data_IF_797043383542
#
_entry.id   IF_797043383542
#
_cell.length_a   1.000
_cell.length_b   1.000
_cell.length_c   1.000
_cell.angle_alpha   90.00
_cell.angle_beta   90.00
_cell.angle_gamma   90.00
#
_symmetry.space_group_name_H-M   'P 1'
#
loop_
_entity.id
_entity.type
_entity.pdbx_description
1 polymer ?
#
# COMPACT_ATOMS: atom_id res chain seq x y z
N UNK A 1 -33.93 -18.13 -17.94
CA UNK A 1 -33.54 -17.07 -16.48
C UNK A 1 -32.12 -17.68 -16.35
N UNK A 2 -31.35 -16.19 -16.01
CA UNK A 2 -29.62 -16.99 -15.49
C UNK A 2 -29.40 -16.40 -14.90
N UNK A 3 -29.40 -16.75 -13.46
CA UNK A 3 -28.92 -16.67 -12.34
C UNK A 3 -27.48 -17.04 -11.76
N UNK A 4 -27.09 -15.92 -11.44
CA UNK A 4 -25.28 -16.06 -11.04
C UNK A 4 -25.25 -16.48 -9.53
N UNK A 5 -24.44 -17.75 -9.58
CA UNK A 5 -23.95 -18.12 -7.92
C UNK A 5 -22.70 -17.27 -7.86
N UNK A 6 -21.98 -16.94 -6.88
CA UNK A 6 -20.60 -17.34 -6.44
C UNK A 6 -20.04 -18.61 -5.78
N UNK A 7 -19.08 -19.21 -6.44
CA UNK A 7 -18.60 -19.97 -5.82
C UNK A 7 -16.97 -20.04 -5.39
N UNK A 8 -16.47 -20.60 -3.80
CA UNK A 8 -15.22 -20.45 -3.32
C UNK A 8 -14.56 -21.24 -4.28
N UNK A 9 -13.35 -20.93 -4.77
CA UNK A 9 -12.59 -22.08 -5.63
C UNK A 9 -10.99 -20.91 -4.97
N UNK A 10 -10.22 -21.88 -4.55
CA UNK A 10 -8.95 -21.35 -4.35
C UNK A 10 -8.23 -21.54 -5.63
N UNK A 11 -7.40 -21.09 -5.70
CA UNK A 11 -6.40 -20.34 -6.58
C UNK A 11 -4.61 -20.69 -6.12
N UNK A 12 -4.24 -21.69 -6.26
CA UNK A 12 -2.53 -21.67 -5.78
C UNK A 12 -1.59 -20.90 -6.29
N UNK A 13 -2.10 -20.50 -7.79
CA UNK A 13 -1.07 -19.44 -8.71
C UNK A 13 -1.27 -17.89 -8.29
N UNK A 14 -0.35 -17.34 -7.38
CA UNK A 14 -0.15 -15.93 -6.93
C UNK A 14 -0.80 -15.15 -8.36
N UNK A 15 -0.05 -15.65 -9.71
CA UNK A 15 0.17 -15.00 -10.52
C UNK A 15 -1.76 -14.57 -11.22
N UNK A 16 -2.23 -15.79 -11.07
CA UNK A 16 -3.87 -15.89 -11.17
C UNK A 16 -4.36 -14.94 -10.36
N UNK A 17 -4.38 -15.18 -8.67
CA UNK A 17 -5.37 -14.32 -7.64
C UNK A 17 -4.66 -12.74 -8.03
N UNK A 18 -3.47 -12.24 -8.40
CA UNK A 18 -3.28 -11.05 -8.78
C UNK A 18 -4.00 -10.60 -10.10
N UNK A 19 -4.17 -11.05 -11.43
CA UNK A 19 -4.52 -10.94 -12.71
C UNK A 19 -5.86 -10.94 -11.98
N UNK A 20 -6.62 -11.87 -11.52
CA UNK A 20 -8.20 -11.46 -11.39
C UNK A 20 -9.03 -10.74 -9.92
N UNK A 21 -7.94 -10.29 -9.13
CA UNK A 21 -8.23 -9.33 -7.87
C UNK A 21 -7.94 -7.81 -8.56
N UNK A 22 -6.78 -7.54 -9.19
CA UNK A 22 -6.66 -6.63 -10.06
C UNK A 22 -7.36 -5.76 -10.43
N UNK A 23 -8.43 -6.79 -11.07
CA UNK A 23 -9.40 -6.51 -12.20
C UNK A 23 -10.91 -5.72 -11.22
N UNK A 24 -10.79 -5.93 -9.85
CA UNK A 24 -11.94 -5.52 -9.47
C UNK A 24 -11.23 -4.44 -8.77
N UNK A 25 -10.21 -3.60 -8.50
CA UNK A 25 -9.81 -2.83 -8.04
C UNK A 25 -10.70 -1.41 -8.73
N UNK A 26 -11.40 -0.74 -7.74
CA UNK A 26 -11.58 0.42 -7.93
C UNK A 26 -11.70 1.29 -7.08
N UNK A 27 -10.35 1.82 -7.63
CA UNK A 27 -9.98 3.25 -6.65
C UNK A 27 -10.11 4.60 -7.85
N UNK A 28 -10.74 6.13 -7.21
CA UNK A 28 -10.84 6.65 -7.81
C UNK A 28 -9.32 7.44 -8.30
N UNK A 29 -9.36 8.20 -9.63
CA UNK A 29 -8.26 9.36 -9.56
C UNK A 29 -7.24 8.30 -9.56
N UNK A 30 -6.67 7.43 -10.67
CA UNK A 30 -5.25 6.20 -11.09
C UNK A 30 -4.79 8.07 -11.92
N UNK A 31 -5.33 8.84 -12.53
CA UNK A 31 -4.43 9.77 -13.11
C UNK A 31 -3.54 10.20 -12.42
N UNK A 32 -4.08 10.54 -11.42
CA UNK A 32 -2.88 11.61 -10.29
C UNK A 32 -1.97 10.88 -9.54
N UNK A 33 -2.07 9.82 -9.74
CA UNK A 33 -0.95 8.80 -8.98
C UNK A 33 0.11 8.83 -10.02
N UNK A 34 -0.42 8.32 -11.43
CA UNK A 34 0.14 7.87 -12.83
C UNK A 34 0.99 9.17 -12.82
N UNK A 35 0.38 10.36 -13.06
CA UNK A 35 1.54 11.38 -12.76
C UNK A 35 2.27 11.50 -12.27
N UNK A 36 2.35 11.80 -11.33
CA UNK A 36 3.27 12.38 -10.32
C UNK A 36 4.65 11.19 -9.88
N UNK A 37 3.95 9.66 -9.71
CA UNK A 37 4.51 9.07 -9.31
C UNK A 37 6.47 8.63 -10.53
N UNK A 38 6.04 8.68 -11.61
CA UNK A 38 6.83 8.73 -12.56
C UNK A 38 7.81 9.87 -12.84
N UNK A 39 7.73 10.99 -11.84
CA UNK A 39 8.53 12.34 -11.97
C UNK A 39 10.06 12.04 -11.56
N UNK A 40 11.11 11.92 -11.69
CA UNK A 40 12.38 12.19 -11.14
C UNK A 40 12.60 12.95 -9.68
N UNK A 41 12.25 14.15 -10.01
CA UNK A 41 12.22 15.03 -9.13
C UNK A 41 10.97 15.13 -8.38
N UNK A 42 10.41 14.97 -7.40
CA UNK A 42 8.79 15.55 -7.00
C UNK A 42 9.18 17.92 -6.07
N UNK A 43 8.25 17.94 -7.03
CA UNK A 43 7.50 19.14 -5.96
C UNK A 43 6.82 19.03 -4.82
N UNK A 44 6.87 19.99 -4.05
CA UNK A 44 5.44 20.22 -3.28
C UNK A 44 4.08 19.73 -3.63
N UNK A 45 3.87 20.32 -4.75
CA UNK A 45 2.28 19.70 -5.60
C UNK A 45 2.37 18.52 -5.70
N UNK A 46 3.19 17.62 -6.33
CA UNK A 46 3.43 16.12 -6.19
C UNK A 46 3.74 15.25 -5.38
N UNK A 47 3.91 15.67 -4.15
CA UNK A 47 3.76 15.25 -2.84
C UNK A 47 2.64 15.38 -2.66
N UNK A 48 1.85 16.24 -2.50
CA UNK A 48 0.50 16.87 -2.02
C UNK A 48 -0.24 16.13 -3.01
N UNK A 49 -0.18 15.72 -4.48
CA UNK A 49 -1.30 14.91 -5.25
C UNK A 49 -0.99 13.57 -4.48
N UNK A 50 0.26 12.78 -4.86
CA UNK A 50 0.12 11.58 -3.93
C UNK A 50 -0.05 11.23 -2.83
N UNK A 51 -0.50 11.74 -2.25
CA UNK A 51 -0.85 12.20 -0.35
C UNK A 51 -2.62 11.77 -0.55
N UNK A 52 -2.82 13.43 -1.26
CA UNK A 52 -4.20 13.02 -1.28
C UNK A 52 -5.23 12.32 -2.27
N UNK A 53 -4.20 11.78 -3.11
CA UNK A 53 -4.68 10.02 -3.57
C UNK A 53 -4.61 9.04 -2.70
N UNK A 54 -3.87 8.43 -1.78
CA UNK A 54 -3.37 7.44 -1.11
C UNK A 54 -4.39 7.78 -0.03
N UNK A 55 -4.64 9.22 0.44
CA UNK A 55 -6.40 9.43 1.21
C UNK A 55 -7.37 9.13 1.21
N UNK A 56 -7.58 8.89 -0.67
CA UNK A 56 -8.83 9.13 -1.24
C UNK A 56 -9.66 10.56 -1.22
N UNK A 57 -9.47 11.55 -0.62
CA UNK A 57 -9.97 12.73 -0.73
C UNK A 57 -8.89 13.86 -0.01
N UNK A 58 -9.14 15.17 -0.29
CA UNK A 58 -8.51 15.86 0.01
C UNK A 58 -8.10 15.75 2.05
N UNK A 59 -6.79 15.54 1.98
CA UNK A 59 -6.30 15.69 3.34
C UNK A 59 -6.85 16.46 4.34
N UNK A 60 -7.30 16.32 5.59
CA UNK A 60 -7.37 17.28 6.65
C UNK A 60 -6.53 18.04 7.20
N UNK A 61 -7.06 19.05 8.24
CA UNK A 61 -6.29 20.08 8.54
C UNK A 61 -5.13 19.48 9.02
N UNK A 62 -5.01 18.38 10.21
CA UNK A 62 -3.90 17.74 11.01
C UNK A 62 -3.22 16.50 10.48
N UNK A 63 -3.66 15.96 9.14
CA UNK A 63 -3.15 15.47 8.01
C UNK A 63 -2.14 16.50 7.29
N UNK A 64 -2.67 17.44 7.19
CA UNK A 64 -2.09 18.62 6.53
C UNK A 64 -1.06 19.46 6.84
N UNK A 65 -1.24 19.17 8.21
CA UNK A 65 -0.01 20.15 8.90
C UNK A 65 0.92 18.68 8.83
N UNK A 66 0.40 17.58 9.20
CA UNK A 66 1.58 16.34 9.33
C UNK A 66 2.54 16.37 7.81
N UNK A 67 1.49 16.10 6.89
CA UNK A 67 2.49 16.54 5.91
C UNK A 67 3.76 17.53 5.32
N UNK A 68 3.11 18.80 5.49
CA UNK A 68 3.91 19.65 5.43
C UNK A 68 5.25 19.89 6.47
N UNK A 69 5.06 19.81 7.57
CA UNK A 69 5.88 19.42 8.56
C UNK A 69 6.77 18.18 8.81
N UNK A 70 6.37 17.12 8.58
CA UNK A 70 7.25 16.02 8.19
C UNK A 70 7.76 15.44 7.32
N UNK A 71 7.60 15.78 6.25
CA UNK A 71 7.46 15.40 4.50
C UNK A 71 8.05 16.22 4.07
N UNK A 72 6.99 17.72 3.10
CA UNK A 72 7.60 18.40 2.40
C UNK A 72 8.63 19.79 2.83
N UNK A 73 8.93 19.42 4.17
CA UNK A 73 10.49 20.34 4.51
C UNK A 73 11.37 19.32 4.36
N UNK A 74 11.01 18.12 4.07
CA UNK A 74 12.39 17.04 3.95
C UNK A 74 12.42 16.45 2.26
N UNK A 75 12.15 17.39 1.33
CA UNK A 75 11.73 17.37 0.16
C UNK A 75 12.82 17.56 -0.48
N UNK A 76 14.16 17.74 -0.09
CA UNK A 76 15.73 17.49 -1.05
C UNK A 76 16.16 16.54 -0.61
N UNK A 77 15.89 15.85 0.87
CA UNK A 77 16.62 14.31 1.04
C UNK A 77 15.37 13.55 0.43
N UNK A 78 14.28 13.97 -0.10
CA UNK A 78 13.36 12.93 -0.46
C UNK A 78 14.32 12.20 -2.12
N UNK A 79 14.02 14.10 -2.87
CA UNK A 79 14.47 13.77 -3.85
C UNK A 79 15.96 13.05 -4.19
N UNK A 80 16.82 13.24 -3.03
CA UNK A 80 17.90 12.34 -2.85
C UNK A 80 17.87 11.04 -3.22
N UNK A 81 16.67 10.91 -2.37
CA UNK A 81 16.62 8.75 -2.17
C UNK A 81 16.13 9.07 -3.38
N UNK A 82 15.24 9.51 -4.21
CA UNK A 82 14.45 8.84 -5.65
C UNK A 82 15.81 9.04 -6.92
N UNK A 83 16.59 10.08 -6.71
CA UNK A 83 17.89 9.65 -7.92
C UNK A 83 18.49 9.01 -7.02
N UNK A 84 19.02 8.36 -5.76
CA UNK A 84 20.11 7.31 -5.92
C UNK A 84 19.57 6.02 -5.99
N UNK A 85 20.56 5.33 -6.34
CA UNK A 85 19.69 3.84 -6.99
C UNK A 85 19.12 2.90 -5.73
N UNK A 86 19.60 2.88 -4.63
CA UNK A 86 19.42 2.43 -3.31
C UNK A 86 19.08 3.31 -2.58
N UNK A 87 18.10 2.99 -1.30
CA UNK A 87 18.34 3.88 -0.14
C UNK A 87 18.27 2.75 0.99
N UNK A 88 19.03 3.66 1.93
CA UNK A 88 20.06 3.19 3.22
C UNK A 88 18.78 2.96 4.12
N UNK A 89 17.58 1.96 4.34
CA UNK A 89 16.68 2.18 4.94
C UNK A 89 16.61 2.15 7.01
N UNK A 90 18.05 1.95 6.85
CA UNK A 90 17.50 2.26 8.49
C UNK A 90 17.80 3.86 8.27
N UNK A 91 18.75 4.92 7.81
CA UNK A 91 19.05 6.20 7.74
C UNK A 91 17.43 6.48 7.16
N UNK A 92 16.59 5.92 6.17
CA UNK A 92 15.51 6.20 6.54
C UNK A 92 14.46 6.77 7.24
N UNK A 93 14.68 4.92 7.86
CA UNK A 93 13.39 5.21 9.01
C UNK A 93 13.46 5.88 10.08
N UNK A 94 15.06 6.40 10.23
CA UNK A 94 15.24 7.51 11.64
C UNK A 94 15.15 8.82 11.14
N UNK A 95 15.41 9.29 9.72
CA UNK A 95 14.80 10.28 9.33
C UNK A 95 13.69 10.72 9.38
N UNK A 96 12.68 9.87 9.23
CA UNK A 96 11.31 10.07 8.97
C UNK A 96 10.63 9.37 10.57
N UNK A 97 11.47 8.95 11.02
CA UNK A 97 10.88 8.28 13.08
C UNK A 97 9.21 8.65 13.21
N UNK A 98 9.41 10.25 12.40
CA UNK A 98 7.56 10.43 13.74
C UNK A 98 6.57 10.45 12.70
N UNK A 99 6.65 9.55 11.09
CA UNK A 99 5.56 9.94 10.84
C UNK A 99 5.19 8.40 10.34
N UNK A 100 3.59 8.01 10.54
CA UNK A 100 3.00 6.99 11.35
C UNK A 100 3.37 6.25 10.05
N UNK A 101 3.26 4.97 10.42
CA UNK A 101 4.06 3.92 9.44
C UNK A 101 3.14 3.67 8.00
N UNK A 102 2.08 3.58 7.95
CA UNK A 102 1.48 3.39 6.75
C UNK A 102 1.90 4.74 5.61
N UNK A 103 1.84 5.59 6.40
CA UNK A 103 2.35 7.17 5.55
C UNK A 103 3.98 7.38 5.30
N UNK A 104 4.46 6.47 6.24
CA UNK A 104 6.11 6.36 5.69
C UNK A 104 6.59 5.49 4.58
N UNK A 105 5.68 3.91 5.04
CA UNK A 105 5.62 3.31 4.00
C UNK A 105 5.11 3.81 2.60
N UNK A 106 4.51 4.53 2.65
CA UNK A 106 3.78 5.19 1.26
C UNK A 106 5.09 5.87 1.26
N UNK A 107 5.93 6.80 1.74
CA UNK A 107 6.97 7.66 1.39
C UNK A 107 7.58 7.04 0.27
N UNK A 108 7.96 5.42 1.04
CA UNK A 108 9.23 5.04 0.63
C UNK A 108 8.68 4.43 -1.00
N UNK A 109 7.27 3.55 -0.64
CA UNK A 109 6.65 3.65 -2.03
C UNK A 109 6.73 4.62 -3.12
N UNK A 110 6.54 6.05 -3.06
CA UNK A 110 6.60 6.52 -3.70
C UNK A 110 8.00 7.08 -4.44
N UNK A 111 9.24 7.13 -3.68
CA UNK A 111 10.40 7.19 -3.97
C UNK A 111 10.59 5.78 -4.91
N UNK A 112 10.34 4.44 -4.47
CA UNK A 112 10.81 3.49 -5.08
C UNK A 112 9.41 2.52 -5.49
N UNK A 113 8.97 3.19 -6.63
CA UNK A 113 7.65 2.56 -6.92
C UNK A 113 8.14 0.84 -6.96
N UNK A 114 8.68 0.56 -7.70
CA UNK A 114 9.19 -0.77 -8.73
C UNK A 114 9.63 -1.65 -7.06
N UNK A 115 10.23 -1.15 -6.20
CA UNK A 115 10.70 -1.99 -5.14
C UNK A 115 10.04 -1.75 -3.99
N UNK A 116 8.88 -1.43 -3.54
CA UNK A 116 8.66 -1.43 -2.36
C UNK A 116 7.42 -1.23 -2.48
N UNK A 117 6.25 -1.89 -2.03
CA UNK A 117 4.51 -2.18 -2.54
C UNK A 117 3.82 -1.37 -1.39
N UNK A 118 2.64 -0.96 -1.92
CA UNK A 118 2.16 0.31 -0.78
C UNK A 118 1.73 -1.01 0.19
N UNK A 119 1.10 -0.49 1.61
CA UNK A 119 1.00 -1.03 2.55
C UNK A 119 0.10 -0.11 2.97
N UNK A 120 -1.23 -1.09 3.77
CA UNK A 120 -2.42 -0.68 4.70
C UNK A 120 -3.15 -2.14 5.21
N UNK A 121 -3.92 -1.29 6.21
CA UNK A 121 -4.93 -2.52 6.85
C UNK A 121 -5.45 -3.85 5.61
N UNK A 122 -5.90 -3.17 4.47
CA UNK A 122 -6.43 -4.24 3.74
C UNK A 122 -5.24 -5.09 2.98
N UNK A 123 -4.32 -4.50 2.40
CA UNK A 123 -3.27 -5.39 2.25
C UNK A 123 -2.50 -6.16 3.50
N UNK A 124 -2.44 -5.80 4.54
CA UNK A 124 -2.30 -6.67 5.96
C UNK A 124 -2.86 -7.81 6.01
N UNK A 125 -4.52 -7.72 5.99
CA UNK A 125 -5.40 -8.69 5.82
C UNK A 125 -5.14 -9.53 4.80
N UNK A 126 -5.47 -9.06 3.50
CA UNK A 126 -5.28 -10.04 2.42
C UNK A 126 -3.81 -10.83 2.36
N UNK A 127 -2.63 -10.17 3.20
CA UNK A 127 -1.26 -11.30 3.21
C UNK A 127 -1.95 -12.45 4.14
N UNK A 128 -2.29 -12.09 5.55
CA UNK A 128 -2.85 -12.46 6.64
C UNK A 128 -3.33 -13.77 6.05
N UNK A 129 -4.96 -13.15 5.26
CA UNK A 129 -5.59 -14.42 4.96
C UNK A 129 -4.98 -15.78 3.88
N UNK A 130 -4.21 -15.35 3.25
CA UNK A 130 -3.15 -15.66 1.97
C UNK A 130 -2.40 -16.92 2.64
N UNK A 131 -1.57 -16.40 3.90
CA UNK A 131 -1.34 -17.10 4.47
C UNK A 131 -1.76 -17.81 6.15
N UNK A 132 -2.96 -17.57 5.85
CA UNK A 132 -3.80 -18.82 7.02
C UNK A 132 -3.33 -18.35 8.07
N UNK A 133 -3.08 -16.81 8.26
CA UNK A 133 -3.25 -15.80 9.91
C UNK A 133 -4.32 -15.54 10.17
N UNK A 134 -3.92 -14.45 11.30
CA UNK A 134 -4.93 -13.91 12.05
C UNK A 134 -5.66 -12.48 11.41
N UNK A 135 -6.26 -12.94 10.11
CA UNK A 135 -6.75 -11.24 9.22
C UNK A 135 -8.05 -10.76 10.02
N UNK A 136 -8.72 -11.66 10.57
CA UNK A 136 -9.98 -10.70 10.73
C UNK A 136 -9.49 -10.12 12.26
N UNK A 137 -8.38 -10.00 12.94
CA UNK A 137 -7.82 -9.14 14.01
C UNK A 137 -7.17 -7.80 13.23
N UNK A 138 -7.24 -7.81 11.96
CA UNK A 138 -6.32 -6.20 11.65
C UNK A 138 -7.05 -5.33 11.92
N UNK A 139 -6.88 -4.31 12.62
CA UNK A 139 -7.33 -3.29 13.36
C UNK A 139 -6.47 -1.83 12.79
N UNK A 140 -7.11 -1.18 12.10
CA UNK A 140 -6.52 0.52 11.93
C UNK A 140 -5.48 1.20 13.46
N UNK A 141 -6.17 0.65 14.36
CA UNK A 141 -5.73 1.15 15.66
C UNK A 141 -4.51 -0.15 16.04
N UNK A 142 -3.55 -0.95 15.25
CA UNK A 142 -2.53 -1.44 15.54
C UNK A 142 -1.52 -0.59 15.71
N UNK A 143 -0.13 -0.58 16.51
CA UNK A 143 0.75 0.40 16.29
C UNK A 143 2.03 0.40 15.43
N UNK A 144 2.16 1.46 15.14
CA UNK A 144 3.40 1.89 13.91
C UNK A 144 4.48 0.73 14.36
N UNK A 145 4.51 0.32 15.24
CA UNK A 145 5.99 -0.59 15.68
C UNK A 145 5.58 -1.87 15.12
N UNK A 146 4.45 -2.18 15.25
CA UNK A 146 3.95 -3.49 14.75
C UNK A 146 3.82 -3.42 12.88
N UNK A 147 3.00 -2.91 12.71
CA UNK A 147 3.33 -2.02 11.30
C UNK A 147 4.55 -2.67 10.68
N UNK A 148 5.61 -2.01 11.33
CA UNK A 148 6.36 -1.57 10.48
C UNK A 148 6.92 -3.21 10.86
N UNK A 149 7.19 -3.42 11.70
CA UNK A 149 8.13 -4.92 12.13
C UNK A 149 7.47 -5.79 10.86
N UNK A 150 5.50 -6.08 10.25
CA UNK A 150 5.34 -6.36 9.36
C UNK A 150 5.39 -6.05 8.57
N UNK A 151 5.66 -5.00 7.94
CA UNK A 151 5.78 -4.50 6.57
C UNK A 151 7.30 -5.37 6.64
N UNK A 152 8.03 -4.53 7.03
CA UNK A 152 10.53 -5.14 6.59
C UNK A 152 10.23 -6.40 6.84
N UNK A 153 9.85 -7.30 7.75
CA UNK A 153 9.99 -8.39 8.29
C UNK A 153 9.03 -9.58 7.55
N UNK A 154 7.96 -9.37 6.83
CA UNK A 154 7.21 -10.05 6.82
C UNK A 154 6.81 -9.98 5.18
N UNK A 155 6.37 -8.56 5.31
CA UNK A 155 5.64 -8.38 3.80
C UNK A 155 6.83 -8.17 2.64
N UNK A 156 7.19 -7.66 2.28
CA UNK A 156 8.51 -6.85 1.79
C UNK A 156 9.44 -8.32 1.75
N UNK A 157 10.19 -8.85 2.10
CA UNK A 157 10.87 -10.32 2.34
C UNK A 157 10.05 -10.96 0.97
N UNK A 158 8.74 -11.46 1.56
CA UNK A 158 7.52 -12.24 0.71
C UNK A 158 7.49 -11.56 -0.46
N UNK A 159 7.32 -10.65 -0.76
CA UNK A 159 7.02 -10.14 -2.05
C UNK A 159 8.35 -9.89 -3.05
N UNK A 160 9.36 -9.91 -2.42
CA UNK A 160 10.69 -9.58 -3.48
C UNK A 160 11.32 -11.46 -3.74
N UNK A 161 10.71 -11.97 -2.27
CA UNK A 161 10.93 -13.53 -3.21
C UNK A 161 9.87 -14.15 -4.40
N UNK A 162 9.33 -13.60 -4.53
CA UNK A 162 7.92 -13.82 -5.81
C UNK A 162 8.48 -13.26 -7.00
N UNK A 163 9.04 -12.74 -7.00
CA UNK A 163 9.75 -11.60 -8.20
C UNK A 163 8.72 -10.70 -9.34
N UNK A 164 7.93 -10.32 -8.72
CA UNK A 164 6.74 -9.66 -9.45
C UNK A 164 7.01 -8.20 -10.16
N UNK A 165 6.50 -8.54 -11.58
CA UNK A 165 7.35 -7.01 -12.01
C UNK A 165 6.60 -6.24 -11.70
N UNK A 166 5.24 -6.01 -11.87
CA UNK A 166 4.36 -5.19 -11.96
C UNK A 166 3.57 -5.08 -10.06
N UNK A 167 4.41 -4.86 -9.54
CA UNK A 167 4.23 -3.84 -7.85
C UNK A 167 2.93 -3.79 -7.81
N UNK A 168 2.54 -2.58 -8.77
CA UNK A 168 1.57 -1.82 -8.61
C UNK A 168 0.08 -2.75 -8.94
N UNK A 169 0.22 -3.69 -9.84
CA UNK A 169 -0.91 -4.74 -10.14
C UNK A 169 -0.84 -5.60 -8.73
N UNK A 170 -0.21 -6.25 -8.04
CA UNK A 170 -0.08 -6.61 -7.06
C UNK A 170 -1.01 -5.84 -6.28
N UNK A 171 -0.34 -4.65 -5.69
CA UNK A 171 -0.91 -3.50 -4.81
C UNK A 171 -2.62 -3.74 -4.77
N UNK A 172 -3.00 -3.29 -6.18
CA UNK A 172 -4.47 -3.93 -6.50
C UNK A 172 -5.45 -4.59 -6.31
N UNK A 173 -4.67 -5.93 -6.38
CA UNK A 173 -5.08 -6.72 -5.74
C UNK A 173 -5.78 -7.47 -4.46
N UNK A 174 -4.22 -6.87 -3.97
CA UNK A 174 -4.40 -6.98 -2.50
C UNK A 174 -5.00 -6.31 -1.83
N UNK A 175 -5.29 -5.24 -2.07
CA UNK A 175 -6.21 -3.75 -1.70
C UNK A 175 -7.50 -4.64 -2.00
N UNK A 176 -7.98 -4.76 -3.32
CA UNK A 176 -9.28 -5.23 -3.08
C UNK A 176 -9.49 -6.59 -2.59
N UNK A 177 -8.79 -7.84 -2.44
CA UNK A 177 -9.26 -9.04 -1.83
C UNK A 177 -9.58 -7.88 -0.48
N UNK A 178 -8.17 -7.47 0.19
CA UNK A 178 -8.28 -6.78 1.60
C UNK A 178 -9.54 -6.13 2.04
N UNK A 179 -10.63 -5.56 0.84
CA UNK A 179 -11.37 -4.77 0.85
C UNK A 179 -12.75 -6.07 0.84
N UNK A 180 -13.13 -7.12 0.39
CA UNK A 180 -13.82 -7.90 0.09
C UNK A 180 -13.96 -8.94 1.47
N UNK A 181 -12.80 -9.01 1.88
CA UNK A 181 -12.57 -9.57 3.45
C UNK A 181 -13.44 -9.15 4.25
N UNK A 182 -13.35 -7.71 4.22
CA UNK A 182 -13.75 -6.33 5.52
C UNK A 182 -15.01 -6.54 4.89
N UNK A 183 -15.95 -6.78 4.28
CA UNK A 183 -17.54 -6.64 3.58
C UNK A 183 -18.20 -7.78 4.09
N UNK A 184 -19.33 -7.35 4.13
CA UNK A 184 -20.67 -7.94 4.86
C UNK A 184 -20.97 -9.52 3.96
N UNK A 185 -20.37 -8.77 2.52
CA UNK A 185 -20.67 -10.43 1.87
C UNK A 185 -19.46 -11.56 2.15
N UNK A 186 -18.38 -11.18 2.77
CA UNK A 186 -17.26 -12.30 3.31
C UNK A 186 -18.17 -13.19 4.24
N UNK A 187 -18.87 -12.61 4.79
CA UNK A 187 -19.03 -12.55 6.24
C UNK A 187 -20.26 -14.18 6.32
N UNK A 188 -21.36 -13.65 5.22
CA UNK A 188 -22.20 -14.80 3.96
C UNK A 188 -21.53 -16.17 3.75
N UNK A 189 -20.27 -15.86 3.37
CA UNK A 189 -19.82 -16.54 2.14
C UNK A 189 -19.17 -17.77 3.42
N UNK A 190 -18.60 -17.14 4.56
CA UNK A 190 -17.97 -18.07 5.56
C UNK A 190 -19.11 -18.75 6.42
N UNK A 191 -20.51 -18.52 6.46
CA UNK A 191 -21.06 -19.17 7.29
C UNK A 191 -21.76 -20.94 6.36
#
# INVERSE_FOLDING_TARGET
>A
MNLPTLNNQFENSLKLFIDKWSKLYSFSNKAIYSKSIVKEIFTKTDIQNLYNWKNGMKLSVLKQKSLDTKIITKLPIINAYKKSDTIELEAFKIEFKKVPAVWKIFLLHIIKPSKYPIYDQHIHRAFLYIHNGAWSNVRNTMSNKAKEEFYFEKYLPFIESQNIKDIKQLDEAFFAFGQFLNSQFYSVLSE
#
